data_IF_369022670090
#
_entry.id   IF_369022670090
#
_cell.length_a   1.000
_cell.length_b   1.000
_cell.length_c   1.000
_cell.angle_alpha   90.00
_cell.angle_beta   90.00
_cell.angle_gamma   90.00
#
_symmetry.space_group_name_H-M   'P 1'
#
loop_
_entity.id
_entity.type
_entity.pdbx_description
1 polymer ?
#
# COMPACT_ATOMS: atom_id res chain seq x y z
N UNK A 1 55.81 -22.62 -33.29
CA UNK A 1 55.47 -22.41 -32.08
C UNK A 1 55.10 -21.08 -31.27
N UNK A 2 53.35 -21.27 -30.77
CA UNK A 2 52.84 -20.11 -30.81
C UNK A 2 52.96 -19.68 -29.29
N UNK A 3 53.19 -18.19 -28.87
CA UNK A 3 52.88 -17.83 -28.02
C UNK A 3 51.55 -17.44 -27.24
N UNK A 4 51.15 -18.09 -26.14
CA UNK A 4 49.44 -17.61 -25.87
C UNK A 4 49.11 -16.42 -25.04
N UNK A 5 48.74 -15.77 -25.38
CA UNK A 5 48.31 -14.31 -24.40
C UNK A 5 47.31 -14.59 -23.62
N UNK A 6 47.78 -14.57 -21.75
CA UNK A 6 46.91 -14.88 -21.01
C UNK A 6 46.33 -13.91 -20.54
N UNK A 7 45.03 -12.88 -20.98
CA UNK A 7 44.46 -11.61 -20.34
C UNK A 7 43.68 -12.23 -19.29
N UNK A 8 44.20 -12.23 -18.24
CA UNK A 8 43.75 -12.15 -16.70
C UNK A 8 42.68 -11.19 -16.59
N UNK A 9 41.02 -11.24 -16.95
CA UNK A 9 40.41 -10.05 -16.77
C UNK A 9 39.97 -10.03 -15.21
N UNK A 10 40.36 -9.22 -14.58
CA UNK A 10 40.08 -8.95 -13.24
C UNK A 10 38.54 -8.58 -13.03
N UNK A 11 37.89 -9.34 -12.56
CA UNK A 11 36.37 -9.42 -11.92
C UNK A 11 36.72 -8.71 -10.81
N UNK A 12 36.23 -7.28 -11.34
CA UNK A 12 35.59 -6.29 -10.18
C UNK A 12 34.45 -6.96 -9.17
N UNK A 13 34.50 -6.60 -8.14
CA UNK A 13 33.48 -7.43 -7.13
C UNK A 13 32.24 -6.73 -7.13
N UNK A 14 31.53 -7.71 -7.21
CA UNK A 14 29.83 -7.06 -7.29
C UNK A 14 29.49 -6.52 -6.38
N UNK A 15 29.41 -4.99 -6.48
CA UNK A 15 28.80 -4.13 -5.34
C UNK A 15 27.53 -4.74 -4.80
N UNK A 16 27.05 -5.08 -3.50
CA UNK A 16 26.02 -5.56 -2.49
C UNK A 16 25.02 -4.75 -3.01
N UNK A 17 24.27 -5.53 -4.07
CA UNK A 17 22.92 -4.39 -3.85
C UNK A 17 22.01 -4.34 -2.92
N UNK A 18 21.83 -3.00 -2.93
CA UNK A 18 21.11 -2.67 -1.59
C UNK A 18 19.66 -3.50 -1.42
N UNK A 19 19.07 -3.55 -0.13
CA UNK A 19 17.67 -4.84 -0.08
C UNK A 19 16.88 -3.37 -0.83
N UNK A 20 15.84 -4.18 -1.61
CA UNK A 20 14.59 -3.24 -1.78
C UNK A 20 14.08 -2.64 -1.10
N UNK A 21 13.38 -3.38 -0.05
CA UNK A 21 13.12 -2.77 0.96
C UNK A 21 13.86 -2.59 2.20
N UNK A 22 14.15 -1.43 2.58
CA UNK A 22 15.17 -1.24 3.22
C UNK A 22 14.49 -1.27 4.83
N UNK A 23 15.13 -1.63 5.76
CA UNK A 23 14.71 -1.58 7.30
C UNK A 23 13.58 -0.17 7.68
N UNK A 24 14.00 0.90 7.25
CA UNK A 24 13.36 1.84 8.21
C UNK A 24 11.72 1.58 7.16
N UNK A 25 11.87 1.52 5.73
CA UNK A 25 10.78 1.04 5.30
C UNK A 25 9.55 -0.15 5.42
N UNK A 26 10.48 -1.30 5.71
CA UNK A 26 9.63 -2.33 6.60
C UNK A 26 9.08 -2.11 7.84
N UNK A 27 9.78 -1.35 8.76
CA UNK A 27 9.08 -0.88 9.90
C UNK A 27 7.86 0.66 9.33
N UNK A 28 7.84 0.76 8.75
CA UNK A 28 6.97 2.11 8.76
C UNK A 28 5.58 0.63 7.42
N UNK A 29 5.66 -0.43 7.05
CA UNK A 29 4.76 -0.79 6.66
C UNK A 29 4.58 -1.94 7.28
N UNK A 30 5.20 -2.49 8.75
CA UNK A 30 4.52 -3.09 9.79
C UNK A 30 3.86 -2.44 10.47
N UNK A 31 3.86 -1.03 10.83
CA UNK A 31 3.02 -0.10 11.33
C UNK A 31 1.33 0.24 10.95
N UNK A 32 1.65 0.42 9.55
CA UNK A 32 0.46 0.62 8.84
C UNK A 32 -0.26 -1.06 8.72
N UNK A 33 0.61 -2.05 8.67
CA UNK A 33 -0.18 -3.88 8.72
C UNK A 33 -0.78 -3.82 9.75
N UNK A 34 -0.48 -3.05 10.81
CA UNK A 34 -0.91 -3.21 12.36
C UNK A 34 -2.28 -2.55 12.33
N UNK A 35 -2.15 -1.07 11.98
CA UNK A 35 -3.33 -0.10 11.83
C UNK A 35 -4.22 -0.73 11.71
N UNK A 36 -4.05 -1.30 10.06
CA UNK A 36 -5.17 -1.64 9.67
C UNK A 36 -5.67 -3.05 10.10
N UNK A 37 -5.02 -4.37 10.69
CA UNK A 37 -5.67 -5.03 11.37
C UNK A 37 -6.61 -4.65 12.82
N UNK A 38 -6.13 -3.69 13.08
CA UNK A 38 -6.84 -3.42 14.45
C UNK A 38 -7.98 -2.18 14.20
N UNK A 39 -8.00 -1.46 13.30
CA UNK A 39 -9.09 -1.27 12.19
C UNK A 39 -10.17 -2.49 12.04
N UNK A 40 -9.63 -3.35 11.15
CA UNK A 40 -10.68 -4.52 10.50
C UNK A 40 -11.17 -5.36 12.46
N UNK A 41 -10.13 -5.16 12.86
CA UNK A 41 -10.84 -6.03 14.44
C UNK A 41 -11.99 -5.11 14.90
N UNK A 42 -11.72 -3.81 14.79
CA UNK A 42 -12.96 -2.69 15.38
C UNK A 42 -14.13 -2.77 14.72
N UNK A 43 -14.07 -3.06 13.80
CA UNK A 43 -15.09 -3.57 12.53
C UNK A 43 -16.36 -4.79 13.09
N UNK A 44 -15.21 -5.73 13.19
CA UNK A 44 -15.81 -6.74 13.86
C UNK A 44 -16.79 -6.65 14.83
N UNK A 45 -16.28 -5.71 16.03
CA UNK A 45 -16.60 -5.59 17.09
C UNK A 45 -17.72 -4.40 17.59
N UNK A 46 -18.38 -3.59 16.26
CA UNK A 46 -18.93 -2.64 16.28
C UNK A 46 -20.16 -3.23 14.99
N UNK A 47 -20.10 -4.59 15.00
CA UNK A 47 -20.86 -4.88 13.83
C UNK A 47 -21.26 -4.06 12.35
N UNK A 48 -20.11 -3.27 11.91
CA UNK A 48 -20.43 -2.35 11.05
C UNK A 48 -20.44 -3.13 9.54
N UNK A 49 -21.62 -3.19 9.11
CA UNK A 49 -21.65 -3.80 7.87
C UNK A 49 -21.53 -2.92 6.75
N UNK A 50 -21.05 -1.66 6.98
CA UNK A 50 -20.50 -0.75 5.17
C UNK A 50 -18.59 -0.96 5.25
N UNK A 51 -18.28 -1.61 6.65
CA UNK A 51 -16.90 -1.72 6.16
C UNK A 51 -15.72 -2.77 5.49
N UNK A 52 -14.63 -2.65 5.57
CA UNK A 52 -13.58 -3.01 4.59
C UNK A 52 -13.66 -4.74 5.13
N UNK A 53 -14.33 -5.39 6.00
CA UNK A 53 -14.79 -6.57 5.84
C UNK A 53 -15.79 -7.29 5.52
N UNK A 54 -16.53 -6.64 4.63
CA UNK A 54 -17.66 -7.11 3.54
C UNK A 54 -17.15 -7.57 2.54
N UNK A 55 -15.53 -7.47 2.22
CA UNK A 55 -14.94 -8.29 1.28
C UNK A 55 -14.31 -9.40 1.53
N UNK A 56 -14.37 -9.56 3.09
CA UNK A 56 -13.83 -10.76 3.10
C UNK A 56 -14.78 -12.16 3.27
N UNK A 57 -14.83 -13.28 3.23
CA UNK A 57 -15.00 -13.98 3.45
C UNK A 57 -15.25 -14.35 4.84
N UNK A 58 -16.63 -14.39 5.02
CA UNK A 58 -17.65 -15.00 6.86
C UNK A 58 -16.44 -15.16 7.28
N UNK A 59 -15.77 -16.60 7.46
CA UNK A 59 -14.74 -17.25 7.94
C UNK A 59 -14.06 -16.42 8.51
N UNK A 60 -12.82 -15.18 7.66
CA UNK A 60 -11.69 -14.67 7.95
C UNK A 60 -12.52 -13.78 8.83
N UNK A 61 -13.32 -13.20 8.78
CA UNK A 61 -14.05 -12.01 9.75
C UNK A 61 -13.96 -12.61 11.07
N UNK A 62 -14.47 -13.85 10.77
CA UNK A 62 -14.56 -14.52 12.41
C UNK A 62 -13.00 -14.77 13.14
N UNK A 63 -12.35 -15.49 12.01
CA UNK A 63 -10.78 -15.65 12.31
C UNK A 63 -10.13 -14.05 12.94
N UNK A 64 -9.87 -12.77 11.98
CA UNK A 64 -9.60 -11.93 12.66
C UNK A 64 -10.10 -11.38 14.15
N UNK A 65 -11.41 -11.56 14.10
CA UNK A 65 -11.78 -10.76 15.54
C UNK A 65 -11.52 -11.95 16.73
N UNK A 66 -11.25 -13.26 16.10
CA UNK A 66 -10.48 -14.30 17.57
C UNK A 66 -9.22 -13.65 17.86
N UNK A 67 -8.24 -13.30 17.19
CA UNK A 67 -6.82 -12.75 17.41
C UNK A 67 -6.96 -11.65 18.38
N UNK A 68 -5.83 -12.28 19.26
CA UNK A 68 -5.39 -11.13 20.26
C UNK A 68 -4.49 -10.44 19.27
N UNK A 69 -4.38 -9.16 20.64
CA UNK A 69 -3.08 -7.67 19.74
C UNK A 69 -1.97 -8.28 19.09
N UNK A 70 -1.57 -9.12 20.29
CA UNK A 70 -0.31 -9.59 19.90
C UNK A 70 -0.25 -10.96 18.66
N UNK A 71 -1.22 -11.22 18.32
CA UNK A 71 -1.06 -12.47 17.19
C UNK A 71 -1.62 -11.29 15.77
N UNK A 72 -2.63 -9.73 15.86
CA UNK A 72 -2.20 -9.27 14.90
C UNK A 72 -0.88 -8.93 14.45
N UNK A 73 -0.17 -7.99 15.95
CA UNK A 73 0.80 -7.78 15.36
C UNK A 73 2.09 -8.36 14.83
N UNK A 74 1.80 -9.99 15.03
CA UNK A 74 2.91 -11.27 14.55
C UNK A 74 2.74 -11.00 12.99
N UNK A 75 1.11 -11.15 12.64
CA UNK A 75 0.78 -10.77 11.41
C UNK A 75 1.54 -9.89 10.76
N UNK A 76 1.61 -8.85 11.50
CA UNK A 76 1.70 -7.28 10.59
C UNK A 76 3.13 -7.07 10.47
N UNK A 77 4.05 -8.17 10.30
CA UNK A 77 5.08 -8.25 9.93
C UNK A 77 5.75 -8.84 8.85
N UNK A 78 4.88 -8.76 8.21
CA UNK A 78 4.81 -9.53 6.85
C UNK A 78 5.51 -8.31 5.74
N UNK A 79 6.46 -8.57 4.81
CA UNK A 79 7.07 -7.46 4.35
C UNK A 79 6.28 -6.64 2.95
N UNK A 80 4.85 -7.02 3.19
CA UNK A 80 4.12 -6.45 2.02
C UNK A 80 2.41 -5.70 3.14
N UNK A 81 2.27 -5.11 2.33
CA UNK A 81 0.57 -4.50 3.03
C UNK A 81 -0.26 -5.50 2.94
N UNK A 82 -0.90 -5.53 3.51
CA UNK A 82 -2.26 -6.02 4.33
C UNK A 82 -3.29 -5.82 3.54
N UNK A 83 -3.52 -4.48 3.12
CA UNK A 83 -4.66 -3.76 1.91
C UNK A 83 -3.48 -3.59 0.68
N UNK A 84 -4.31 -3.51 -0.25
CA UNK A 84 -4.45 -2.88 -1.69
C UNK A 84 -5.38 -1.42 -1.92
N UNK A 85 -4.27 -0.37 -2.36
CA UNK A 85 -4.86 0.34 -2.84
C UNK A 85 -5.23 0.06 -4.31
N UNK A 86 -5.03 -0.96 -5.10
CA UNK A 86 -5.69 -1.26 -6.35
C UNK A 86 -4.83 -0.63 -7.45
N UNK A 87 -3.14 -0.49 -7.33
CA UNK A 87 -2.32 0.65 -8.14
C UNK A 87 -1.96 -0.80 -9.41
N UNK A 88 -2.28 -1.95 -9.09
CA UNK A 88 -2.20 -2.40 -10.20
C UNK A 88 -3.58 -2.19 -11.71
N UNK A 89 -4.42 -2.11 -11.16
CA UNK A 89 -5.59 -1.14 -12.08
C UNK A 89 -5.19 -0.13 -12.27
N UNK A 90 -4.59 0.20 -13.45
CA UNK A 90 -3.86 1.06 -14.12
C UNK A 90 -5.87 2.16 -14.81
N UNK A 91 -6.69 1.36 -14.91
CA UNK A 91 -7.77 2.70 -15.72
C UNK A 91 -8.21 3.04 -14.56
N UNK A 92 -8.35 2.20 -13.27
CA UNK A 92 -8.69 3.35 -12.43
C UNK A 92 -8.08 4.48 -12.20
N UNK A 93 -6.64 4.31 -11.88
CA UNK A 93 -5.39 5.27 -11.28
C UNK A 93 -5.64 6.29 -12.51
N UNK A 94 -6.16 5.94 -13.39
CA UNK A 94 -5.83 6.91 -14.96
C UNK A 94 -6.94 7.88 -14.42
N UNK A 95 -8.20 7.83 -13.99
CA UNK A 95 -9.49 8.29 -13.84
C UNK A 95 -9.17 8.99 -12.24
N UNK A 96 -8.78 8.53 -11.19
CA UNK A 96 -8.50 9.11 -9.98
C UNK A 96 -7.43 10.13 -9.93
N UNK A 97 -6.52 10.06 -11.03
CA UNK A 97 -5.22 10.89 -11.08
C UNK A 97 -6.23 11.88 -12.20
N UNK A 98 -7.11 11.88 -13.16
CA UNK A 98 -7.07 12.97 -13.89
C UNK A 98 -8.00 14.29 -13.30
N UNK A 99 -7.92 15.23 -13.66
CA UNK A 99 -8.60 16.56 -13.11
C UNK A 99 -8.46 16.82 -12.20
N UNK A 100 -7.22 16.94 -11.35
CA UNK A 100 -6.35 17.58 -10.34
C UNK A 100 -5.86 19.13 -10.46
N UNK A 101 -5.69 19.35 -12.11
CA UNK A 101 -5.65 20.71 -12.50
C UNK A 101 -6.59 21.88 -12.28
N UNK A 102 -7.99 21.57 -12.25
CA UNK A 102 -8.90 22.46 -12.35
C UNK A 102 -9.53 22.61 -10.93
N UNK A 103 -8.72 22.15 -9.78
CA UNK A 103 -9.44 22.88 -8.93
C UNK A 103 -9.36 23.71 -8.14
N UNK A 104 -10.00 25.08 -8.03
CA UNK A 104 -10.19 26.05 -7.41
C UNK A 104 -9.22 26.45 -5.81
N UNK A 105 -8.58 27.17 -5.04
CA UNK A 105 -7.58 26.30 -4.13
C UNK A 105 -9.12 26.42 -2.85
N UNK A 106 -10.23 27.09 -2.93
CA UNK A 106 -10.93 27.17 -1.93
C UNK A 106 -11.47 25.27 -1.70
N UNK A 107 -11.83 25.01 -2.86
CA UNK A 107 -12.09 23.22 -3.09
C UNK A 107 -11.16 22.13 -2.86
N UNK A 108 -9.37 22.43 -2.43
CA UNK A 108 -8.12 21.74 -2.20
C UNK A 108 -8.67 21.28 -0.92
N UNK A 109 -9.31 22.77 -0.20
CA UNK A 109 -8.64 22.51 1.54
C UNK A 109 -10.25 22.32 2.20
N UNK A 110 -11.19 22.30 1.68
CA UNK A 110 -12.92 21.77 2.35
C UNK A 110 -12.20 20.47 3.42
N UNK A 111 -12.56 20.62 4.16
CA UNK A 111 -12.87 19.95 5.52
C UNK A 111 -13.72 18.59 4.70
N UNK A 112 -13.66 17.30 4.91
CA UNK A 112 -14.20 16.27 4.75
C UNK A 112 -15.39 16.43 5.62
N UNK A 113 -16.87 16.10 5.26
CA UNK A 113 -17.75 16.18 6.24
C UNK A 113 -17.97 14.92 7.07
N UNK A 114 -17.33 14.25 6.47
CA UNK A 114 -16.89 12.57 7.66
C UNK A 114 -15.66 12.12 7.43
N UNK A 115 -14.88 11.89 8.53
CA UNK A 115 -13.64 11.14 8.48
C UNK A 115 -13.70 9.92 9.48
N UNK A 116 -14.11 8.84 8.92
CA UNK A 116 -13.91 7.40 9.31
C UNK A 116 -13.08 7.33 9.60
N UNK A 117 -12.10 6.30 10.70
CA UNK A 117 -10.92 5.70 11.00
C UNK A 117 -9.97 5.22 10.25
N UNK A 118 -10.91 4.22 8.91
CA UNK A 118 -10.53 4.14 7.83
C UNK A 118 -10.15 4.82 6.34
N UNK A 119 -11.09 6.35 6.63
CA UNK A 119 -10.60 7.40 5.74
C UNK A 119 -9.02 7.77 6.24
N UNK A 120 -9.20 8.12 7.19
CA UNK A 120 -7.44 8.34 8.42
C UNK A 120 -6.18 7.91 7.52
N UNK A 121 -6.74 6.11 7.95
CA UNK A 121 -5.76 5.48 7.21
C UNK A 121 -5.65 5.57 6.41
N UNK A 122 -6.39 5.55 5.07
CA UNK A 122 -6.53 5.68 3.50
C UNK A 122 -5.46 6.63 3.00
N UNK A 123 -5.45 7.99 4.08
CA UNK A 123 -4.88 9.07 3.37
C UNK A 123 -3.54 8.73 3.79
N UNK A 124 -3.22 8.51 5.01
CA UNK A 124 -1.54 7.88 5.39
C UNK A 124 -1.52 7.09 4.96
N UNK A 125 -2.02 5.61 4.25
CA UNK A 125 -1.58 4.89 3.11
C UNK A 125 -0.71 5.53 1.98
N UNK A 126 -1.95 6.05 1.41
CA UNK A 126 -1.74 7.09 0.09
C UNK A 126 -0.50 7.98 0.10
N UNK A 127 -0.23 8.89 1.45
CA UNK A 127 0.69 9.24 1.73
C UNK A 127 2.64 8.69 1.36
N UNK A 128 2.26 7.72 2.12
CA UNK A 128 3.08 6.40 1.92
C UNK A 128 3.65 6.06 0.85
N UNK A 129 2.45 5.78 0.28
CA UNK A 129 2.60 4.88 -1.55
C UNK A 129 3.14 6.16 -2.25
N UNK A 130 2.82 7.70 -2.33
CA UNK A 130 2.98 9.01 -2.60
C UNK A 130 4.69 9.03 -2.70
N UNK A 131 5.34 8.85 -1.12
CA UNK A 131 6.36 9.16 -0.59
C UNK A 131 6.97 8.18 -1.73
N UNK A 132 6.92 6.14 -1.54
CA UNK A 132 7.67 5.40 -1.62
C UNK A 132 8.00 5.20 -3.64
N UNK A 133 6.51 6.04 -4.30
CA UNK A 133 6.95 6.26 -5.41
C UNK A 133 7.50 6.67 -6.43
N UNK A 134 8.33 7.80 -5.38
CA UNK A 134 8.87 9.20 -5.41
C UNK A 134 10.71 8.80 -5.39
N UNK A 135 10.86 7.85 -4.28
CA UNK A 135 12.13 7.77 -3.20
C UNK A 135 12.69 6.27 -3.91
N UNK A 136 11.69 5.19 -4.01
CA UNK A 136 11.93 3.91 -4.22
C UNK A 136 10.98 2.75 -5.09
N UNK A 137 11.21 3.69 -6.38
CA UNK A 137 10.30 2.68 -7.45
C UNK A 137 10.38 1.20 -7.76
N UNK A 138 11.16 0.51 -7.27
CA UNK A 138 11.13 -0.90 -6.90
C UNK A 138 10.44 -1.25 -6.03
N UNK A 139 10.40 -0.34 -4.42
CA UNK A 139 9.73 -0.97 -3.55
C UNK A 139 8.15 -1.21 -3.50
N UNK A 140 7.95 0.80 -4.66
CA UNK A 140 6.26 0.73 -4.77
C UNK A 140 5.70 -0.20 -5.77
N UNK A 141 6.61 -1.44 -6.39
CA UNK A 141 6.28 -2.45 -6.94
C UNK A 141 6.02 -3.37 -6.36
N UNK A 142 7.25 -3.68 -5.32
CA UNK A 142 6.62 -5.07 -4.42
C UNK A 142 5.62 -4.49 -3.77
N UNK A 143 5.41 -3.37 -2.92
CA UNK A 143 4.79 -3.33 -1.59
C UNK A 143 3.30 -3.34 -2.02
N UNK A 144 3.22 -2.23 -3.39
CA UNK A 144 1.88 -1.83 -3.58
C UNK A 144 1.44 -2.10 -5.15
N UNK A 145 2.39 -3.50 -5.63
CA UNK A 145 1.75 -3.83 -6.87
C UNK A 145 1.80 -3.18 -8.13
N UNK A 146 2.69 -1.42 -7.85
CA UNK A 146 2.48 -0.03 -8.74
C UNK A 146 3.09 -0.45 -10.11
N UNK A 147 2.24 -0.25 -10.88
CA UNK A 147 3.45 0.16 -12.38
C UNK A 147 3.92 0.67 -12.29
N UNK A 148 4.81 1.24 -13.26
CA UNK A 148 5.25 2.12 -13.94
C UNK A 148 4.46 3.63 -14.24
N UNK A 149 3.33 2.89 -15.13
CA UNK A 149 2.45 4.62 -15.54
C UNK A 149 1.95 4.97 -14.12
N UNK A 150 1.39 3.95 -13.26
CA UNK A 150 0.53 4.16 -12.06
C UNK A 150 1.79 5.17 -11.31
N UNK A 151 3.01 4.37 -11.19
CA UNK A 151 4.01 4.96 -10.11
C UNK A 151 4.37 6.37 -10.48
N UNK A 152 4.24 6.65 -11.87
CA UNK A 152 4.56 8.30 -12.46
C UNK A 152 3.48 9.34 -12.38
N UNK A 153 2.13 8.64 -12.05
CA UNK A 153 0.88 9.79 -11.55
C UNK A 153 0.99 9.81 -10.34
N UNK A 154 1.48 8.70 -9.40
CA UNK A 154 1.26 8.84 -8.38
C UNK A 154 2.53 9.76 -7.59
N UNK A 155 3.73 9.54 -8.22
CA UNK A 155 4.98 10.56 -7.96
C UNK A 155 4.31 11.79 -8.16
N UNK A 156 3.98 12.48 -9.21
CA UNK A 156 3.70 13.87 -9.86
C UNK A 156 2.44 14.70 -9.19
N UNK A 157 1.69 13.73 -8.45
CA UNK A 157 0.45 13.80 -7.80
C UNK A 157 0.40 15.04 -6.55
N UNK A 158 -0.17 15.76 -6.64
CA UNK A 158 -0.12 17.19 -5.25
C UNK A 158 -0.83 16.33 -4.23
N UNK A 159 -0.02 16.91 -2.96
CA UNK A 159 -0.53 16.42 -2.17
C UNK A 159 -1.37 16.71 -1.35
N UNK A 160 -2.02 17.52 -1.77
CA UNK A 160 -3.89 18.31 -2.01
C UNK A 160 -4.59 17.08 -2.50
N UNK A 161 -4.41 17.01 -3.46
CA UNK A 161 -5.12 15.61 -4.05
C UNK A 161 -4.88 14.40 -3.33
N UNK A 162 -4.00 13.53 -2.99
CA UNK A 162 -3.72 12.85 -2.06
C UNK A 162 -5.43 12.46 -1.32
N UNK A 163 -5.08 13.74 0.02
CA UNK A 163 -6.11 13.65 0.99
C UNK A 163 -7.29 13.55 0.49
N UNK A 164 -7.62 14.60 -0.68
CA UNK A 164 -8.82 14.38 -1.46
C UNK A 164 -9.12 13.18 -1.80
N UNK A 165 -8.63 11.96 -2.49
CA UNK A 165 -8.72 10.81 -3.07
C UNK A 165 -9.45 10.36 -1.80
N UNK A 166 -8.62 10.35 -0.78
CA UNK A 166 -8.95 9.44 0.91
C UNK A 166 -10.37 9.41 1.18
N UNK A 167 -10.48 10.73 0.80
CA UNK A 167 -12.37 11.24 1.88
C UNK A 167 -13.32 10.99 0.83
N UNK A 168 -12.83 11.36 -0.82
CA UNK A 168 -13.75 11.12 -2.08
C UNK A 168 -13.66 9.50 -2.54
N UNK A 169 -12.67 8.59 -2.17
CA UNK A 169 -12.54 7.40 -2.80
C UNK A 169 -12.39 6.13 -2.03
N UNK A 170 -12.85 6.29 -0.58
CA UNK A 170 -12.40 5.39 0.43
C UNK A 170 -12.27 3.56 0.00
N UNK A 171 -13.41 3.34 -0.99
CA UNK A 171 -13.89 2.25 -1.64
C UNK A 171 -12.75 1.68 -2.56
N UNK A 172 -11.96 2.24 -3.00
CA UNK A 172 -10.72 2.05 -3.87
C UNK A 172 -9.47 1.18 -2.79
N UNK A 173 -9.81 1.36 -1.80
CA UNK A 173 -8.53 0.35 -0.34
C UNK A 173 -9.39 -0.58 -0.27
N UNK A 174 -9.01 -2.02 -0.41
CA UNK A 174 -9.42 -2.91 -0.32
C UNK A 174 -8.38 -4.37 0.85
N UNK A 175 -8.99 -5.41 0.89
CA UNK A 175 -8.08 -6.42 1.73
C UNK A 175 -7.32 -6.66 0.50
N UNK A 176 -5.67 -6.75 0.96
CA UNK A 176 -5.22 -7.29 -0.23
C UNK A 176 -5.58 -8.86 -0.67
N UNK A 177 -5.88 -9.09 -1.69
CA UNK A 177 -6.46 -10.44 -2.31
C UNK A 177 -7.31 -11.39 -1.38
N UNK A 178 -8.51 -10.43 -1.13
CA UNK A 178 -9.43 -10.93 -0.39
C UNK A 178 -9.93 -12.37 -0.48
N UNK A 179 -10.18 -12.80 -1.58
CA UNK A 179 -11.30 -13.95 -2.46
C UNK A 179 -9.47 -15.11 -2.10
N UNK A 180 -8.09 -14.66 -1.98
CA UNK A 180 -7.40 -16.07 -2.68
C UNK A 180 -6.63 -16.48 -0.77
N UNK A 181 -6.74 -17.71 -1.07
CA UNK A 181 -6.95 -18.66 -0.07
C UNK A 181 -5.24 -18.97 0.50
N UNK A 182 -4.37 -18.18 -0.69
CA UNK A 182 -2.89 -18.98 -0.27
C UNK A 182 -2.35 -17.12 0.21
N UNK A 183 -3.25 -16.67 0.17
CA UNK A 183 -2.65 -15.37 1.39
C UNK A 183 -3.42 -15.19 2.14
N UNK A 184 -4.52 -15.29 2.31
CA UNK A 184 -5.68 -15.70 3.81
C UNK A 184 -5.88 -16.85 4.12
N UNK A 185 -5.39 -18.03 4.01
CA UNK A 185 -5.31 -19.36 4.40
C UNK A 185 -6.79 -19.61 5.58
N UNK A 186 -7.43 -20.61 4.92
CA UNK A 186 -8.60 -21.32 5.45
C UNK A 186 -7.95 -21.75 6.89
#
# INVERSE_FOLDING_TARGET
MRQAISSTVAHEPERPCAPVLRPDLLARTHELNCDYLELLAGECANDDCGGQLQYFAPKHAASLAALSVDERARIARVPYSLYSLRFEDTRLWRGVCGGAAQHPIRQRYVAPADSSPHTQFFEIALIQAWHIANTHPLAARVLYAMGDEVRMRVAAMPLWRIKRIASERMKVMTPRWPTNPCFWPD
#
